data_IF_634701245492
#
_entry.id   IF_634701245492
#
_cell.length_a   1.000
_cell.length_b   1.000
_cell.length_c   1.000
_cell.angle_alpha   90.00
_cell.angle_beta   90.00
_cell.angle_gamma   90.00
#
_symmetry.space_group_name_H-M   'P 1'
#
loop_
_entity.id
_entity.type
_entity.pdbx_description
1 polymer ?
#
# COMPACT_ATOMS: atom_id res chain seq x y z
N UNK A 1 -14.60 -7.02 -4.03
CA UNK A 1 -14.88 -5.69 -4.91
C UNK A 1 -13.35 -5.75 -5.48
N UNK A 2 -12.41 -6.33 -4.92
CA UNK A 2 -11.24 -6.68 -5.86
C UNK A 2 -11.15 -6.91 -6.89
N UNK A 3 -11.95 -7.84 -7.53
CA UNK A 3 -11.88 -8.52 -9.13
C UNK A 3 -13.27 -7.62 -9.64
N UNK A 4 -13.84 -6.77 -9.95
CA UNK A 4 -14.60 -5.68 -10.61
C UNK A 4 -13.60 -4.30 -10.47
N UNK A 5 -13.33 -4.50 -12.09
CA UNK A 5 -13.00 -2.82 -12.42
C UNK A 5 -14.24 -2.28 -12.42
N UNK A 6 -14.00 -1.46 -11.21
CA UNK A 6 -14.97 -0.23 -11.12
C UNK A 6 -13.85 1.18 -11.03
N UNK A 7 -13.81 1.58 -12.06
CA UNK A 7 -12.39 2.68 -12.91
C UNK A 7 -12.36 3.92 -11.68
N UNK A 8 -13.24 3.88 -10.54
CA UNK A 8 -12.94 5.08 -9.58
C UNK A 8 -12.39 4.75 -8.07
N UNK A 9 -11.99 3.70 -8.17
CA UNK A 9 -10.92 2.99 -7.00
C UNK A 9 -9.78 2.87 -7.14
N UNK A 10 -9.31 2.29 -8.34
CA UNK A 10 -8.41 1.64 -8.49
C UNK A 10 -7.22 2.38 -8.39
N UNK A 11 -7.19 3.94 -8.59
CA UNK A 11 -5.96 4.29 -8.80
C UNK A 11 -5.60 5.19 -7.10
N UNK A 12 -6.76 4.94 -6.45
CA UNK A 12 -6.51 5.41 -4.79
C UNK A 12 -5.59 4.21 -4.22
N UNK A 13 -6.31 2.89 -3.83
CA UNK A 13 -5.61 1.50 -3.72
C UNK A 13 -4.29 1.19 -3.92
N UNK A 14 -4.02 1.62 -5.60
CA UNK A 14 -2.58 1.45 -5.94
C UNK A 14 -2.04 2.41 -5.23
N UNK A 15 -2.15 3.98 -4.94
CA UNK A 15 -1.14 4.88 -4.69
C UNK A 15 -0.99 4.47 -2.93
N UNK A 16 -2.37 3.93 -2.25
CA UNK A 16 -1.87 3.07 -1.10
C UNK A 16 -0.50 2.21 -0.63
N UNK A 17 -1.03 1.53 -1.94
CA UNK A 17 0.44 0.44 -1.73
C UNK A 17 1.71 0.81 -2.81
N UNK A 18 1.42 1.78 -3.43
CA UNK A 18 3.17 2.50 -3.93
C UNK A 18 3.70 2.93 -2.52
N UNK A 19 2.85 3.95 -1.98
CA UNK A 19 3.42 4.43 -0.19
C UNK A 19 3.86 3.75 0.01
N UNK A 20 3.04 2.18 0.46
CA UNK A 20 3.44 1.32 1.55
C UNK A 20 4.89 0.61 0.68
N UNK A 21 5.26 0.71 -0.24
CA UNK A 21 6.00 -0.26 -1.27
C UNK A 21 7.84 0.57 -1.17
N UNK A 22 7.04 2.25 -1.17
CA UNK A 22 8.32 3.43 -1.34
C UNK A 22 8.69 2.93 0.36
N UNK A 23 8.42 2.94 1.11
CA UNK A 23 8.23 3.30 2.45
C UNK A 23 9.62 2.02 2.97
N UNK A 24 8.71 0.76 2.79
CA UNK A 24 9.66 -0.93 2.28
C UNK A 24 11.09 -0.77 1.95
N UNK A 25 10.85 0.14 0.98
CA UNK A 25 12.25 -0.15 -0.30
C UNK A 25 12.94 1.47 0.40
N UNK A 26 12.62 2.07 1.26
CA UNK A 26 13.46 3.28 2.13
C UNK A 26 14.13 2.59 3.35
N UNK A 27 13.57 1.67 3.87
CA UNK A 27 14.31 1.29 4.89
C UNK A 27 13.61 1.35 6.26
N UNK A 28 12.21 2.33 6.08
CA UNK A 28 11.93 2.68 7.33
C UNK A 28 11.57 1.78 8.32
N UNK A 29 11.73 2.04 9.60
CA UNK A 29 10.82 1.34 10.43
C UNK A 29 9.13 1.71 10.04
N UNK A 30 8.31 0.88 10.57
CA UNK A 30 7.13 0.98 9.81
C UNK A 30 6.03 0.29 10.17
N UNK A 31 5.03 0.91 10.44
CA UNK A 31 3.42 -0.37 10.70
C UNK A 31 2.54 0.07 9.62
N UNK A 32 2.86 -1.24 8.74
CA UNK A 32 1.55 -1.70 7.87
C UNK A 32 0.21 -2.51 8.15
N UNK A 33 -0.71 -1.57 8.42
CA UNK A 33 -2.20 -1.89 8.31
C UNK A 33 -2.33 -2.77 7.19
N UNK A 34 -3.16 -3.66 6.94
CA UNK A 34 -3.85 -3.77 5.76
C UNK A 34 -5.26 -5.46 5.96
N UNK A 35 -5.89 -5.37 5.42
CA UNK A 35 -6.92 -6.28 5.44
C UNK A 35 -6.57 -7.23 4.61
N UNK A 36 -7.08 -8.79 5.52
CA UNK A 36 -6.95 -9.90 4.80
C UNK A 36 -6.63 -9.93 3.32
N UNK A 37 -7.46 -9.45 2.57
CA UNK A 37 -7.82 -9.21 1.05
C UNK A 37 -6.58 -8.68 0.43
N UNK A 38 -5.78 -8.03 0.89
CA UNK A 38 -4.46 -7.10 0.97
C UNK A 38 -3.73 -8.15 0.85
N UNK A 39 -3.35 -8.87 2.08
CA UNK A 39 -2.46 -10.13 2.01
C UNK A 39 -2.51 -11.42 1.11
N UNK A 40 -3.80 -11.55 0.27
CA UNK A 40 -4.24 -12.75 -0.35
C UNK A 40 -3.76 -12.49 -1.83
N UNK A 41 -3.72 -10.87 -2.15
CA UNK A 41 -3.03 -10.90 -3.65
C UNK A 41 -1.09 -11.16 -3.87
N UNK A 42 -1.21 -11.69 -4.96
CA UNK A 42 0.31 -12.02 -5.29
C UNK A 42 0.91 -10.90 -5.95
N UNK A 43 2.47 -10.05 -5.37
CA UNK A 43 2.63 -9.12 -5.66
C UNK A 43 4.17 -9.25 -6.73
N UNK A 44 4.47 -8.03 -7.23
CA UNK A 44 5.64 -8.28 -7.87
C UNK A 44 6.75 -7.88 -6.57
N UNK A 45 8.06 -8.56 -6.57
CA UNK A 45 9.14 -8.71 -5.60
C UNK A 45 9.74 -7.25 -5.36
N UNK A 46 10.08 -6.79 -4.28
CA UNK A 46 10.72 -5.58 -3.96
C UNK A 46 11.74 -5.27 -5.04
N UNK A 47 12.83 -6.45 -5.23
CA UNK A 47 13.83 -6.13 -6.16
C UNK A 47 12.95 -6.05 -7.53
N UNK A 48 12.30 -6.69 -8.06
CA UNK A 48 12.14 -6.14 -9.19
C UNK A 48 11.81 -4.87 -9.85
N UNK A 49 10.69 -4.61 -8.70
CA UNK A 49 10.27 -3.26 -8.46
C UNK A 49 11.34 -2.23 -8.74
N UNK A 50 12.20 -2.63 -7.71
CA UNK A 50 13.44 -1.54 -7.35
C UNK A 50 14.22 -1.70 -8.69
N UNK A 51 14.56 -2.10 -9.59
CA UNK A 51 15.02 -2.32 -10.93
C UNK A 51 14.39 -1.50 -11.90
N UNK A 52 13.04 -0.84 -11.89
CA UNK A 52 12.15 -0.28 -12.62
C UNK A 52 11.88 0.86 -12.05
N UNK A 53 12.80 1.12 -11.16
CA UNK A 53 12.60 2.87 -10.43
C UNK A 53 13.45 3.53 -11.23
N UNK A 54 12.98 4.53 -11.64
CA UNK A 54 13.58 6.11 -12.35
C UNK A 54 13.99 6.98 -11.62
N UNK A 55 15.39 7.13 -11.32
CA UNK A 55 16.16 8.10 -10.53
C UNK A 55 16.53 8.89 -11.33
N UNK A 56 16.36 10.21 -10.70
CA UNK A 56 17.27 11.58 -11.50
C UNK A 56 17.44 12.13 -10.30
N UNK A 57 19.00 13.27 -10.67
CA UNK A 57 19.66 14.31 -10.12
C UNK A 57 19.51 15.51 -10.77
N UNK A 58 19.64 16.77 -9.83
CA UNK A 58 19.62 18.01 -10.62
C UNK A 58 20.76 18.29 -11.57
N UNK A 59 21.85 17.34 -11.98
CA UNK A 59 22.81 17.64 -13.22
C UNK A 59 22.62 16.07 -13.94
N UNK A 60 21.23 15.16 -13.89
CA UNK A 60 21.46 14.25 -14.80
C UNK A 60 21.09 14.48 -16.06
N UNK A 61 21.62 13.66 -17.24
CA UNK A 61 21.01 13.82 -18.68
C UNK A 61 19.76 13.34 -18.67
N UNK A 62 18.84 13.65 -19.51
CA UNK A 62 17.74 12.77 -20.06
C UNK A 62 17.12 12.94 -21.25
N UNK A 63 17.40 11.66 -21.92
CA UNK A 63 16.38 11.15 -23.22
C UNK A 63 15.32 11.15 -23.03
N UNK A 64 14.92 12.45 -23.59
CA UNK A 64 13.07 12.56 -23.16
C UNK A 64 12.11 11.23 -23.97
N UNK A 65 12.90 10.48 -24.85
CA UNK A 65 12.01 9.93 -26.16
C UNK A 65 11.76 8.46 -25.49
N UNK A 66 13.15 8.34 -24.23
CA UNK A 66 13.42 7.14 -23.72
C UNK A 66 12.62 6.90 -22.69
N UNK A 67 12.25 8.50 -21.75
CA UNK A 67 12.02 8.64 -20.29
C UNK A 67 10.25 8.26 -20.92
N UNK A 68 9.78 8.70 -22.30
CA UNK A 68 8.27 8.79 -22.37
C UNK A 68 7.92 7.45 -22.51
N UNK A 69 8.82 6.53 -23.21
CA UNK A 69 8.79 4.80 -23.50
C UNK A 69 8.74 4.15 -22.10
N UNK A 70 9.52 4.52 -20.95
CA UNK A 70 9.76 4.03 -20.02
C UNK A 70 8.53 4.27 -19.02
N UNK A 71 7.50 5.82 -19.01
CA UNK A 71 6.87 6.27 -18.04
C UNK A 71 5.32 5.16 -19.10
N UNK A 72 5.36 5.33 -20.27
CA UNK A 72 4.28 4.27 -20.61
C UNK A 72 4.38 2.74 -19.74
N UNK A 73 5.26 2.65 -19.98
CA UNK A 73 5.90 1.20 -19.67
C UNK A 73 5.65 0.76 -18.28
N UNK A 74 5.97 1.70 -17.18
CA UNK A 74 5.21 2.24 -15.63
C UNK A 74 4.28 2.16 -15.37
N UNK A 75 2.84 2.30 -16.98
CA UNK A 75 1.90 2.65 -16.53
C UNK A 75 1.42 4.19 -16.54
N UNK A 76 1.91 4.59 -16.55
CA UNK A 76 1.90 5.93 -16.78
C UNK A 76 0.92 6.52 -18.05
N UNK A 77 -0.15 7.69 -18.08
CA UNK A 77 -0.97 7.90 -18.85
C UNK A 77 -0.21 9.46 -19.45
N UNK A 78 0.07 9.49 -20.53
CA UNK A 78 0.36 10.81 -21.94
C UNK A 78 -0.87 11.60 -21.52
N UNK A 79 -0.73 12.86 -21.01
CA UNK A 79 -1.31 13.66 -21.12
C UNK A 79 -1.06 15.27 -21.80
N UNK A 80 -2.44 16.34 -22.43
CA UNK A 80 -1.58 17.57 -22.48
C UNK A 80 -1.26 18.58 -21.31
N UNK A 81 -1.88 17.89 -20.38
CA UNK A 81 -1.52 18.78 -18.73
C UNK A 81 -1.91 17.50 -17.43
N UNK A 82 -0.40 18.05 -16.88
CA UNK A 82 -0.71 16.58 -15.88
C UNK A 82 -1.81 17.50 -14.50
N UNK A 83 -2.91 16.72 -14.39
CA UNK A 83 -3.56 16.94 -13.50
C UNK A 83 -4.20 16.15 -12.14
N UNK A 84 -3.59 14.36 -12.16
CA UNK A 84 -3.99 13.48 -11.69
C UNK A 84 -2.81 12.84 -11.31
N UNK A 85 -2.49 12.13 -10.02
CA UNK A 85 -1.49 10.95 -10.20
C UNK A 85 -1.76 9.98 -11.25
N UNK A 86 -0.66 9.11 -11.72
CA UNK A 86 -0.47 8.55 -12.82
C UNK A 86 -0.10 9.16 -14.21
N UNK A 87 -0.16 10.28 -14.09
CA UNK A 87 -0.10 11.04 -15.26
C UNK A 87 0.87 11.74 -15.78
N UNK A 88 1.47 12.20 -17.08
CA UNK A 88 2.69 12.65 -17.48
C UNK A 88 2.67 13.26 -18.59
N UNK A 89 3.12 15.02 -18.92
CA UNK A 89 2.91 15.68 -19.79
C UNK A 89 4.64 15.70 -20.43
N UNK A 90 4.99 15.80 -21.99
CA UNK A 90 5.81 16.27 -22.24
C UNK A 90 5.85 17.39 -23.68
N UNK A 91 6.36 18.82 -22.80
CA UNK A 91 5.99 19.81 -24.17
C UNK A 91 7.01 20.64 -24.27
N UNK A 92 8.25 20.38 -25.28
CA UNK A 92 9.36 21.10 -25.70
C UNK A 92 10.42 20.43 -24.27
N UNK A 93 11.23 21.11 -23.86
CA UNK A 93 12.13 21.44 -22.83
C UNK A 93 11.35 20.47 -21.24
N UNK A 94 10.28 20.77 -21.23
CA UNK A 94 9.62 20.20 -20.05
C UNK A 94 8.88 19.21 -20.02
N UNK A 95 8.98 18.25 -18.44
CA UNK A 95 8.17 16.98 -18.64
C UNK A 95 7.93 16.87 -17.07
N UNK A 96 6.47 17.20 -16.70
CA UNK A 96 5.73 17.25 -16.29
C UNK A 96 5.09 15.66 -15.87
N UNK A 97 5.31 15.20 -14.08
CA UNK A 97 5.21 14.02 -13.86
C UNK A 97 4.56 13.61 -12.74
N UNK A 98 3.15 13.44 -12.50
CA UNK A 98 2.88 13.06 -11.06
C UNK A 98 2.67 11.59 -10.19
N UNK A 99 3.76 11.30 -9.68
CA UNK A 99 4.11 10.13 -9.04
C UNK A 99 2.77 9.51 -8.24
N UNK A 100 2.47 8.50 -7.96
CA UNK A 100 1.28 7.50 -7.53
C UNK A 100 1.98 7.74 -5.92
N UNK A 101 2.86 8.02 -5.65
CA UNK A 101 4.15 7.98 -4.29
C UNK A 101 3.62 9.45 -4.07
N UNK A 102 3.59 10.38 -4.57
CA UNK A 102 3.67 11.77 -3.88
C UNK A 102 2.53 12.66 -3.80
N UNK A 103 2.45 13.63 -2.81
CA UNK A 103 1.58 14.79 -3.31
C UNK A 103 1.07 15.55 -4.19
N UNK A 104 2.23 16.25 -4.95
CA UNK A 104 2.47 16.96 -5.78
C UNK A 104 2.97 16.76 -7.31
N UNK A 105 2.75 16.84 -8.33
CA UNK A 105 3.65 16.21 -9.43
C UNK A 105 5.10 17.22 -9.64
N UNK A 106 5.90 16.54 -9.70
CA UNK A 106 7.24 17.22 -10.59
C UNK A 106 6.78 17.73 -11.81
N UNK A 107 7.74 18.67 -12.06
CA UNK A 107 8.72 19.47 -13.60
C UNK A 107 9.90 19.31 -13.34
N UNK A 108 10.04 18.75 -14.53
CA UNK A 108 11.67 18.77 -15.10
C UNK A 108 11.60 19.39 -16.07
N UNK A 109 12.61 20.79 -15.87
CA UNK A 109 13.30 21.42 -16.83
C UNK A 109 14.61 20.92 -17.36
N UNK A 110 14.76 20.97 -18.76
CA UNK A 110 15.46 20.26 -19.29
C UNK A 110 16.06 21.56 -20.26
N UNK A 111 17.53 21.84 -20.27
CA UNK A 111 18.52 22.34 -21.34
C UNK A 111 19.41 21.66 -22.27
N UNK A 112 18.67 21.40 -23.78
CA UNK A 112 18.41 20.42 -24.59
C UNK A 112 18.43 18.94 -23.72
N UNK A 113 19.93 18.02 -23.33
CA UNK A 113 19.46 16.50 -22.68
C UNK A 113 19.64 16.58 -21.40
N UNK A 114 20.16 18.14 -20.94
CA UNK A 114 20.67 18.54 -19.35
C UNK A 114 19.20 19.17 -18.54
N UNK A 115 19.28 18.48 -17.22
CA UNK A 115 18.50 18.91 -16.66
C UNK A 115 18.90 20.47 -15.84
N UNK A 116 17.85 21.71 -15.84
CA UNK A 116 18.17 22.44 -15.65
C UNK A 116 17.27 23.32 -14.12
N UNK A 117 16.23 22.29 -13.93
CA UNK A 117 15.33 22.18 -12.82
C UNK A 117 14.96 21.36 -12.59
N UNK A 118 14.58 20.96 -11.14
CA UNK A 118 13.15 19.90 -10.99
C UNK A 118 12.38 20.65 -9.62
N UNK A 119 11.18 20.95 -10.25
CA UNK A 119 10.52 21.18 -9.14
C UNK A 119 9.02 20.46 -8.76
N UNK A 120 8.80 20.78 -8.02
CA UNK A 120 7.15 20.54 -7.09
C UNK A 120 6.50 21.47 -7.76
N UNK A 121 5.00 21.47 -8.51
CA UNK A 121 3.94 21.98 -8.78
C UNK A 121 2.75 21.85 -8.25
N UNK A 122 1.41 22.99 -7.98
CA UNK A 122 0.50 22.57 -7.92
C UNK A 122 -0.28 22.46 -8.96
N UNK A 123 -1.00 21.20 -9.33
CA UNK A 123 -1.38 20.61 -10.57
C UNK A 123 -2.52 21.56 -10.49
N UNK A 124 -3.77 22.21 -9.72
CA UNK A 124 -4.68 23.08 -10.13
C UNK A 124 -4.15 24.62 -10.89
N UNK A 125 -3.53 25.18 -10.01
CA UNK A 125 -2.85 26.31 -10.60
C UNK A 125 -1.54 26.35 -11.45
N UNK A 126 -1.27 25.51 -11.66
CA UNK A 126 0.39 24.94 -12.57
C UNK A 126 1.24 25.79 -12.13
N UNK A 127 1.54 26.18 -10.60
CA UNK A 127 2.54 27.05 -10.10
C UNK A 127 3.43 26.47 -9.36
N UNK A 128 4.78 26.96 -9.52
CA UNK A 128 5.94 26.01 -8.86
C UNK A 128 5.89 26.24 -7.32
N UNK A 129 6.02 25.14 -6.59
CA UNK A 129 6.19 25.13 -5.01
C UNK A 129 7.10 24.92 -4.33
N UNK A 130 7.92 23.82 -4.69
CA UNK A 130 9.53 23.71 -4.19
C UNK A 130 10.63 23.01 -4.89
N UNK A 131 11.74 23.61 -4.99
CA UNK A 131 13.12 22.89 -5.45
C UNK A 131 13.23 21.55 -5.19
N UNK A 132 13.59 20.94 -6.18
CA UNK A 132 14.06 19.37 -5.37
C UNK A 132 15.41 19.18 -6.11
N UNK A 133 16.45 18.53 -5.27
CA UNK A 133 17.65 17.97 -6.15
C UNK A 133 17.61 16.90 -6.18
N UNK A 134 16.79 15.53 -6.46
CA UNK A 134 16.38 14.65 -6.87
C UNK A 134 14.79 14.15 -6.87
N UNK A 135 15.03 13.35 -7.87
CA UNK A 135 13.47 12.62 -7.86
C UNK A 135 13.87 10.91 -8.33
N UNK A 136 12.53 10.15 -7.47
CA UNK A 136 12.56 9.08 -8.13
C UNK A 136 10.57 8.52 -8.43
N UNK A 137 10.96 7.78 -9.81
CA UNK A 137 9.39 7.97 -10.20
C UNK A 137 9.35 6.37 -9.80
N UNK A 138 8.06 5.57 -9.35
CA UNK A 138 7.79 4.48 -9.04
C UNK A 138 6.52 4.27 -10.19
N UNK A 139 6.87 3.05 -10.09
CA UNK A 139 5.46 2.45 -10.99
C UNK A 139 4.04 3.14 -10.68
N UNK A 140 3.23 3.17 -11.92
CA UNK A 140 1.56 3.53 -11.79
C UNK A 140 1.06 2.16 -11.35
N UNK A 141 1.28 1.34 -11.33
CA UNK A 141 0.60 0.07 -11.95
C UNK A 141 1.71 -0.81 -11.20
N UNK A 142 0.26 -2.01 -10.71
CA UNK A 142 0.88 -2.93 -9.54
C UNK A 142 1.30 -3.89 -10.43
N UNK A 143 1.33 -4.05 -11.60
CA UNK A 143 1.78 -5.55 -12.36
C UNK A 143 2.35 -5.36 -13.44
N UNK A 144 3.46 -5.14 -13.72
CA UNK A 144 4.44 -4.88 -15.23
C UNK A 144 4.28 -6.19 -16.01
N UNK A 145 4.58 -7.19 -15.39
CA UNK A 145 4.60 -8.77 -15.23
C UNK A 145 4.09 -9.67 -15.43
N UNK A 146 3.77 -10.74 -15.48
CA UNK A 146 3.12 -12.32 -15.12
C UNK A 146 3.94 -13.21 -14.55
N UNK A 147 5.51 -12.49 -14.48
CA UNK A 147 6.36 -13.76 -13.63
C UNK A 147 6.92 -13.10 -12.51
N UNK A 148 7.14 -14.13 -11.45
CA UNK A 148 7.99 -14.01 -9.80
C UNK A 148 7.43 -13.24 -9.01
N UNK A 149 6.32 -13.72 -8.98
CA UNK A 149 5.19 -13.12 -8.20
C UNK A 149 5.42 -13.53 -6.54
N UNK A 150 5.09 -12.59 -5.69
CA UNK A 150 5.55 -13.29 -4.16
C UNK A 150 4.23 -12.94 -3.74
N UNK A 151 4.53 -13.86 -2.26
CA UNK A 151 3.40 -12.80 -1.67
C UNK A 151 3.52 -11.82 -1.05
N UNK A 152 2.51 -11.15 -0.18
CA UNK A 152 2.57 -9.71 0.44
C UNK A 152 3.49 -10.31 1.76
N UNK A 153 3.85 -11.30 2.37
CA UNK A 153 4.33 -11.35 3.11
C UNK A 153 5.93 -11.70 3.37
N UNK A 154 6.15 -11.58 1.72
CA UNK A 154 7.68 -11.91 1.26
C UNK A 154 7.82 -10.48 1.79
N UNK A 155 7.61 -9.38 1.63
CA UNK A 155 8.16 -8.19 1.67
C UNK A 155 8.85 -7.96 3.09
N UNK A 156 8.21 -8.71 4.41
CA UNK A 156 8.75 -8.65 5.80
C UNK A 156 9.61 -9.45 5.99
N UNK A 157 10.85 -9.13 6.26
CA UNK A 157 11.53 -10.20 6.98
C UNK A 157 11.06 -11.32 8.16
N UNK A 158 11.34 -12.41 8.27
CA UNK A 158 10.72 -12.56 9.61
C UNK A 158 11.54 -12.37 10.89
N UNK A 159 12.66 -12.17 10.70
CA UNK A 159 13.43 -12.14 12.14
C UNK A 159 13.41 -10.36 12.58
N UNK A 160 12.55 -9.80 11.80
CA UNK A 160 12.53 -8.18 11.84
C UNK A 160 10.98 -7.79 12.22
N UNK A 161 10.00 -8.71 12.02
CA UNK A 161 8.71 -8.60 11.71
C UNK A 161 7.66 -9.37 12.97
N UNK A 162 6.88 -8.11 13.58
CA UNK A 162 5.83 -8.48 14.24
C UNK A 162 4.47 -8.90 14.01
N UNK A 163 3.84 -9.06 13.15
CA UNK A 163 2.34 -9.50 12.71
C UNK A 163 1.28 -9.47 14.09
N UNK A 164 0.59 -8.37 13.97
CA UNK A 164 -0.83 -8.53 15.01
C UNK A 164 -1.92 -8.91 14.24
N UNK A 165 -2.53 -9.88 14.39
CA UNK A 165 -3.78 -11.13 14.06
C UNK A 165 -4.76 -10.22 14.88
N UNK A 166 -6.09 -9.53 14.42
CA UNK A 166 -7.23 -8.77 14.77
C UNK A 166 -8.24 -9.75 14.37
N UNK A 167 -8.60 -10.42 15.46
CA UNK A 167 -9.63 -11.44 15.57
C UNK A 167 -9.68 -12.69 13.98
N UNK A 168 -8.45 -13.64 14.68
CA UNK A 168 -8.19 -14.14 13.71
C UNK A 168 -9.18 -15.60 13.30
N UNK A 169 -10.64 -15.60 13.84
CA UNK A 169 -11.57 -16.31 13.28
C UNK A 169 -12.42 -15.40 12.45
N UNK A 170 -12.48 -14.25 12.71
CA UNK A 170 -13.14 -13.24 11.00
C UNK A 170 -12.20 -13.20 10.22
N UNK A 171 -10.76 -13.16 10.52
CA UNK A 171 -9.92 -13.52 9.24
C UNK A 171 -10.07 -14.32 8.41
N UNK A 172 -10.22 -15.48 8.93
CA UNK A 172 -10.80 -16.76 8.33
C UNK A 172 -11.82 -17.07 7.75
N UNK A 173 -12.83 -16.29 8.01
CA UNK A 173 -14.18 -16.80 7.43
C UNK A 173 -14.14 -15.21 6.07
N UNK A 174 -13.62 -14.17 6.90
CA UNK A 174 -13.10 -13.30 5.36
C UNK A 174 -12.36 -13.71 4.49
N UNK A 175 -11.15 -14.38 4.40
CA UNK A 175 -10.21 -15.13 3.73
C UNK A 175 -10.94 -16.28 2.69
N UNK A 176 -11.95 -17.21 3.55
CA UNK A 176 -12.95 -18.16 2.18
C UNK A 176 -13.65 -17.16 1.74
N UNK A 177 -14.62 -16.33 1.97
CA UNK A 177 -15.10 -15.19 1.11
C UNK A 177 -14.54 -14.63 -0.25
N UNK A 178 -13.17 -14.06 0.09
CA UNK A 178 -12.49 -13.98 -0.32
C UNK A 178 -11.88 -14.71 -1.65
N UNK A 179 -11.85 -16.24 -1.38
CA UNK A 179 -11.68 -17.29 -2.26
C UNK A 179 -12.69 -17.23 -3.35
N UNK A 180 -14.35 -17.31 -2.48
CA UNK A 180 -15.27 -17.78 -3.23
C UNK A 180 -15.54 -16.62 -4.27
N UNK A 181 -15.40 -15.61 -3.75
CA UNK A 181 -15.54 -14.24 -5.06
C UNK A 181 -15.14 -14.48 -5.86
N UNK A 182 -13.37 -14.41 -5.58
CA UNK A 182 -12.57 -14.72 -6.39
C UNK A 182 -13.02 -15.88 -7.85
N UNK A 183 -13.06 -16.68 -7.01
CA UNK A 183 -13.85 -18.51 -7.91
C UNK A 183 -14.86 -17.63 -8.93
N UNK A 184 -15.67 -17.37 -8.52
CA UNK A 184 -17.53 -16.77 -8.92
C UNK A 184 -16.91 -15.83 -10.01
N UNK A 185 -16.19 -14.53 -10.41
CA UNK A 185 -15.61 -14.08 -10.92
C UNK A 185 -14.64 -14.69 -12.24
N UNK A 186 -13.78 -15.84 -11.80
CA UNK A 186 -13.53 -16.18 -13.09
C UNK A 186 -14.37 -16.98 -13.52
N UNK A 187 -15.63 -17.02 -13.17
CA UNK A 187 -16.93 -18.11 -13.61
C UNK A 187 -17.54 -17.43 -14.48
N UNK A 188 -17.97 -16.11 -14.19
CA UNK A 188 -18.80 -15.13 -15.00
C UNK A 188 -18.15 -14.67 -16.26
N UNK A 189 -18.74 -14.85 -17.64
CA UNK A 189 -18.75 -15.14 -19.15
C UNK A 189 -18.53 -13.48 -19.35
N UNK A 190 -17.15 -12.62 -19.00
CA UNK A 190 -16.88 -11.08 -19.19
C UNK A 190 -15.83 -10.73 -18.31
N UNK A 191 -15.61 -11.51 -17.27
CA UNK A 191 -14.48 -11.35 -16.54
C UNK A 191 -13.04 -11.50 -17.83
N UNK A 192 -13.04 -10.68 -18.37
CA UNK A 192 -11.45 -10.82 -19.21
C UNK A 192 -10.45 -10.84 -18.54
N UNK A 193 -9.89 -12.57 -18.45
CA UNK A 193 -8.41 -12.30 -17.90
C UNK A 193 -8.34 -12.08 -16.30
N UNK A 194 -8.86 -12.79 -15.28
CA UNK A 194 -7.96 -13.36 -14.09
C UNK A 194 -7.36 -13.93 -14.79
N UNK A 195 -5.55 -14.06 -13.95
CA UNK A 195 -4.81 -15.21 -13.75
C UNK A 195 -4.87 -15.76 -13.01
N UNK A 196 -4.75 -17.56 -13.19
CA UNK A 196 -4.78 -18.48 -12.45
C UNK A 196 -4.51 -18.39 -11.17
N UNK A 197 -3.21 -17.54 -10.79
CA UNK A 197 -2.32 -17.09 -9.61
C UNK A 197 -2.45 -15.93 -9.01
N UNK A 198 -3.28 -15.36 -9.00
CA UNK A 198 -3.32 -13.52 -8.46
C UNK A 198 -3.49 -14.09 -6.93
N UNK A 199 -4.30 -14.66 -6.57
CA UNK A 199 -4.59 -15.18 -5.28
C UNK A 199 -3.90 -16.21 -4.59
N UNK A 200 -3.33 -15.87 -3.55
CA UNK A 200 -2.99 -16.98 -2.29
C UNK A 200 -4.26 -17.65 -1.55
N UNK A 201 -3.92 -19.41 -2.02
CA UNK A 201 -5.27 -19.48 -0.43
C UNK A 201 -5.24 -19.17 0.64
N UNK A 202 -6.23 -19.02 1.28
CA UNK A 202 -6.36 -18.89 2.92
C UNK A 202 -5.53 -19.62 3.58
N UNK A 203 -5.56 -20.80 2.82
CA UNK A 203 -4.82 -22.29 4.04
C UNK A 203 -3.06 -21.92 3.83
N UNK A 204 -2.73 -21.43 2.44
CA UNK A 204 -1.53 -21.17 2.44
C UNK A 204 -0.79 -19.90 3.09
N UNK A 205 -1.30 -18.50 3.04
CA UNK A 205 -1.71 -17.72 4.00
C UNK A 205 -1.55 -17.92 5.36
N UNK A 206 -2.25 -18.71 5.89
CA UNK A 206 -2.80 -19.13 7.75
C UNK A 206 -1.49 -19.92 7.85
N UNK A 207 -0.88 -21.17 7.16
CA UNK A 207 0.37 -21.44 7.06
C UNK A 207 1.51 -20.78 7.12
N UNK A 208 1.81 -20.03 6.39
CA UNK A 208 3.00 -19.22 6.39
C UNK A 208 3.08 -18.05 7.90
N UNK A 209 1.62 -17.35 8.06
CA UNK A 209 1.10 -16.63 8.75
C UNK A 209 1.85 -17.77 10.68
N UNK A 210 1.20 -18.95 10.38
CA UNK A 210 1.69 -20.03 11.74
C UNK A 210 3.20 -19.80 11.84
N UNK A 211 3.93 -19.72 10.88
CA UNK A 211 5.66 -20.35 10.93
C UNK A 211 6.14 -18.29 11.72
N UNK A 212 5.29 -17.46 11.51
CA UNK A 212 5.87 -16.14 11.77
C UNK A 212 5.81 -15.91 13.34
N UNK A 213 6.24 -14.97 13.76
CA UNK A 213 5.73 -14.24 14.76
C UNK A 213 4.71 -12.97 15.09
N UNK A 214 3.52 -13.83 15.51
CA UNK A 214 1.89 -13.30 15.45
C UNK A 214 1.74 -13.35 16.32
N UNK A 215 0.92 -11.65 17.32
CA UNK A 215 0.33 -12.03 18.14
C UNK A 215 -1.24 -11.87 17.82
N UNK A 216 -2.17 -12.87 18.53
CA UNK A 216 -3.65 -12.64 18.33
C UNK A 216 -4.34 -11.96 18.94
N UNK A 217 -5.03 -10.76 18.63
CA UNK A 217 -5.84 -10.14 19.67
C UNK A 217 -7.49 -10.67 19.54
N UNK A 218 -8.37 -11.39 20.51
CA UNK A 218 -9.34 -11.61 20.35
C UNK A 218 -10.24 -10.88 21.76
N UNK A 219 -11.35 -10.48 21.42
CA UNK A 219 -12.54 -10.31 22.33
C UNK A 219 -12.99 -11.22 23.03
N UNK A 220 -13.15 -12.38 22.28
CA UNK A 220 -13.38 -13.19 23.16
C UNK A 220 -12.97 -14.75 22.54
N UNK A 221 -12.89 -16.03 23.35
CA UNK A 221 -11.64 -16.96 23.35
C UNK A 221 -12.04 -17.22 21.94
N UNK A 222 -10.91 -17.59 21.04
CA UNK A 222 -11.47 -17.93 19.78
C UNK A 222 -11.15 -19.85 19.41
N UNK A 223 -12.05 -19.66 18.91
CA UNK A 223 -11.81 -21.30 18.28
C UNK A 223 -11.16 -21.88 17.07
N UNK A 224 -10.48 -22.78 17.80
CA UNK A 224 -9.05 -23.13 16.91
C UNK A 224 -9.26 -23.63 15.76
N UNK A 225 -9.55 -22.54 14.77
CA UNK A 225 -9.41 -23.00 13.15
C UNK A 225 -8.09 -22.46 12.52
N UNK A 226 -7.68 -23.57 13.10
CA UNK A 226 -6.30 -23.59 11.78
C UNK A 226 -4.53 -22.63 12.36
N UNK A 227 -5.18 -21.94 13.81
CA UNK A 227 -4.22 -20.81 13.94
C UNK A 227 -3.61 -21.81 15.03
N UNK A 228 -2.18 -21.32 15.22
CA UNK A 228 -1.47 -22.35 16.38
C UNK A 228 -1.02 -21.22 17.43
N UNK A 229 -1.50 -21.38 18.32
CA UNK A 229 -1.29 -20.72 19.82
C UNK A 229 -0.13 -21.35 20.63
N UNK A 230 0.73 -20.42 20.91
CA UNK A 230 1.63 -20.67 22.02
C UNK A 230 1.39 -20.43 23.71
N UNK A 231 0.92 -19.55 23.34
CA UNK A 231 0.94 -19.06 25.03
C UNK A 231 -0.23 -18.05 24.87
N UNK A 232 -0.93 -17.96 25.84
CA UNK A 232 -2.65 -17.34 26.08
C UNK A 232 -2.19 -16.23 27.22
N UNK A 233 -2.62 -14.75 26.89
CA UNK A 233 -2.82 -13.48 27.69
C UNK A 233 -4.24 -13.37 27.83
N UNK A 234 -4.29 -12.99 29.42
CA UNK A 234 -6.13 -12.81 29.67
C UNK A 234 -5.42 -11.72 30.23
N UNK A 235 -5.93 -10.69 29.43
CA UNK A 235 -6.80 -9.00 29.85
C UNK A 235 -7.77 -8.64 30.32
N UNK A 236 -7.80 -8.41 31.67
CA UNK A 236 -9.16 -7.69 32.41
C UNK A 236 -9.78 -6.69 31.83
N UNK A 237 -10.39 -6.02 30.76
CA UNK A 237 -10.78 -4.76 30.29
C UNK A 237 -12.40 -4.48 30.63
N UNK A 238 -12.41 -3.24 30.82
CA UNK A 238 -13.50 -3.15 31.64
C UNK A 238 -14.21 -1.94 30.86
N UNK A 239 -14.98 -1.69 29.78
CA UNK A 239 -15.85 -0.65 29.48
C UNK A 239 -15.86 0.50 30.27
N UNK A 240 -15.47 1.80 29.61
CA UNK A 240 -15.77 3.32 30.08
C UNK A 240 -16.87 3.20 29.98
N UNK A 241 -17.45 3.86 31.33
CA UNK A 241 -19.02 4.77 31.18
C UNK A 241 -19.09 5.66 30.15
N UNK A 242 -19.75 5.99 29.26
CA UNK A 242 -20.37 6.80 27.94
C UNK A 242 -20.54 8.01 28.82
N UNK A 243 -19.48 9.41 29.02
CA UNK A 243 -19.48 10.42 30.09
C UNK A 243 -20.26 11.60 29.52
N UNK A 244 -20.90 11.42 28.18
CA UNK A 244 -21.88 12.20 27.53
C UNK A 244 -21.75 13.85 27.92
N UNK A 245 -20.25 14.40 27.53
CA UNK A 245 -20.02 15.44 27.98
C UNK A 245 -19.85 16.13 29.57
N UNK A 246 -20.30 15.00 29.97
CA UNK A 246 -19.89 15.50 31.93
C UNK A 246 -18.36 15.04 32.38
N UNK A 247 -17.85 16.30 32.87
CA UNK A 247 -16.67 16.39 32.86
C UNK A 247 -16.78 16.16 34.54
N UNK A 248 -17.65 16.14 35.35
CA UNK A 248 -17.49 15.69 36.57
C UNK A 248 -17.43 14.28 36.93
N UNK A 249 -18.48 13.56 35.81
CA UNK A 249 -18.40 12.24 35.79
C UNK A 249 -17.01 11.60 35.76
N UNK A 250 -16.09 12.18 34.72
CA UNK A 250 -15.09 11.72 34.09
C UNK A 250 -13.76 12.25 35.04
N UNK A 251 -14.18 13.38 36.13
CA UNK A 251 -13.41 13.92 37.03
C UNK A 251 -13.42 12.35 38.31
N UNK A 252 -14.87 12.38 38.44
CA UNK A 252 -14.82 11.22 39.78
C UNK A 252 -14.50 10.09 39.04
N UNK A 253 -14.76 9.47 38.25
CA UNK A 253 -14.43 7.90 37.64
C UNK A 253 -12.24 7.93 37.61
N UNK A 254 -12.03 9.05 37.17
CA UNK A 254 -10.61 9.43 36.73
C UNK A 254 -9.98 9.09 38.36
N UNK A 255 -10.66 9.89 39.19
CA UNK A 255 -10.41 9.66 40.77
C UNK A 255 -10.09 8.45 41.42
N UNK A 256 -11.39 7.42 41.22
CA UNK A 256 -11.43 6.40 41.49
C UNK A 256 -10.43 5.21 41.13
N UNK A 257 -10.24 5.49 39.63
CA UNK A 257 -8.99 4.43 38.70
C UNK A 257 -7.91 4.87 39.48
N UNK A 258 -7.45 5.95 39.27
CA UNK A 258 -6.05 6.53 40.14
C UNK A 258 -6.20 5.73 41.91
N UNK A 259 -6.60 5.57 42.54
CA UNK A 259 -6.93 5.13 43.61
C UNK A 259 -7.13 3.46 43.90
N UNK A 260 -7.21 3.09 42.79
CA UNK A 260 -7.61 1.53 42.53
C UNK A 260 -6.33 1.27 42.02
N UNK A 261 -5.07 2.03 41.71
CA UNK A 261 -3.66 1.99 40.58
C UNK A 261 -3.90 1.16 39.56
N UNK A 262 -4.54 2.12 39.14
CA UNK A 262 -4.48 2.27 37.31
C UNK A 262 -4.06 3.58 37.25
N UNK A 263 -2.83 3.12 36.37
CA UNK A 263 -1.98 4.43 35.27
C UNK A 263 -2.81 4.83 34.24
#
# INVERSE_FOLDING_TARGET
>A
LLFFQADIHGNLLIRQRMKVIKALLEEKELTVVTSIDGCMDFLESLEKIKEQLIHYESDSTVDTEQLKNQLVALGYERVGQVEMPGQFSVRGGIVDIYCLTEENPWRIELWGDEIDSIRSFDPESQRSLENLEELTIYPAVEHIGDKDMVSFLDYFPEERTIIFLDEPNRLTEKGGAVEEEYRQSRQEKGSRNLPENWLCSFEQLQKELNKRNCISVCALEPKQAGWKVREKFYLEVKSISAYNNSFELLVKDLHQYKKQGYR
#
